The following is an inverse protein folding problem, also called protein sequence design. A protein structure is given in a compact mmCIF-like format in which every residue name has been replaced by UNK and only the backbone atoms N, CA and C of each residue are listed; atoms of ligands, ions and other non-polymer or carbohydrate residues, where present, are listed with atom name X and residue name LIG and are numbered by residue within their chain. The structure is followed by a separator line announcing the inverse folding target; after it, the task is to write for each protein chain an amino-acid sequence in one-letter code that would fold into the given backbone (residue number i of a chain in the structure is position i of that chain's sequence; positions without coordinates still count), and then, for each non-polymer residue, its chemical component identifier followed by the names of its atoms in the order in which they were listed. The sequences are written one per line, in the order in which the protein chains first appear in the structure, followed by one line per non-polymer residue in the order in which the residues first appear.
data_IF_343538327299
#
_entry.id   IF_343538327299
#
_cell.length_a   1.000
_cell.length_b   1.000
_cell.length_c   1.000
_cell.angle_alpha   90.00
_cell.angle_beta   90.00
_cell.angle_gamma   90.00
#
_symmetry.space_group_name_H-M   'P 1'
#
loop_
_entity.id
_entity.type
_entity.pdbx_description
1 polymer ?
#
# COMPACT_ATOMS: atom_id res chain seq x y z
N UNK A 1 12.71 14.59 -9.70
CA UNK A 1 11.19 13.68 -8.35
C UNK A 1 9.91 14.33 -8.90
N UNK A 2 8.88 13.61 -9.22
CA UNK A 2 7.67 14.35 -9.34
C UNK A 2 7.27 15.27 -8.67
N UNK A 3 7.44 16.51 -8.57
CA UNK A 3 7.44 17.65 -7.83
C UNK A 3 5.95 18.20 -7.53
N UNK A 4 5.32 17.67 -8.47
CA UNK A 4 3.76 17.82 -8.64
C UNK A 4 2.66 16.86 -8.31
N UNK A 5 3.37 15.48 -7.83
CA UNK A 5 2.20 14.80 -7.14
C UNK A 5 2.23 14.76 -5.63
N UNK A 6 0.46 14.48 -5.43
CA UNK A 6 0.12 14.81 -4.63
C UNK A 6 -0.08 13.62 -3.53
N UNK A 7 0.32 13.68 -2.24
CA UNK A 7 0.53 12.60 -1.39
C UNK A 7 -0.94 12.53 -1.00
N UNK A 8 -1.63 11.20 -1.30
CA UNK A 8 -3.43 10.92 -0.96
C UNK A 8 -2.81 10.28 0.47
N UNK A 9 -1.57 9.60 1.00
CA UNK A 9 -1.86 8.73 2.02
C UNK A 9 -0.67 7.74 1.92
N UNK A 10 -0.04 7.38 3.22
CA UNK A 10 1.16 6.20 3.38
C UNK A 10 0.43 5.21 4.62
N UNK A 11 1.10 4.25 4.47
CA UNK A 11 0.85 2.93 5.43
C UNK A 11 1.78 2.17 5.32
N UNK A 12 1.94 1.71 6.71
CA UNK A 12 3.15 1.13 7.03
C UNK A 12 2.97 -0.66 7.30
N UNK A 13 3.55 -1.73 6.07
CA UNK A 13 3.65 -3.06 6.73
C UNK A 13 4.32 -3.64 7.42
N UNK A 14 4.09 -3.29 8.71
CA UNK A 14 5.13 -3.98 10.17
C UNK A 14 5.17 -4.95 10.04
N UNK A 15 5.73 -5.47 10.87
CA UNK A 15 6.50 -7.19 11.78
C UNK A 15 6.87 -8.01 10.61
N UNK A 16 7.71 -7.74 9.85
CA UNK A 16 8.24 -8.36 8.11
C UNK A 16 9.21 -9.21 9.19
N UNK A 17 9.60 -10.16 8.85
CA UNK A 17 10.68 -11.11 9.80
C UNK A 17 12.19 -10.61 8.75
N UNK A 18 13.36 -10.38 9.59
CA UNK A 18 14.29 -10.03 8.92
C UNK A 18 14.73 -11.05 7.69
N UNK A 19 15.16 -10.40 6.51
CA UNK A 19 15.53 -11.46 5.43
C UNK A 19 16.28 -10.60 4.75
N UNK A 20 17.80 -11.43 3.73
CA UNK A 20 18.63 -10.82 2.83
C UNK A 20 17.63 -10.08 2.08
N UNK A 21 18.23 -8.76 1.52
CA UNK A 21 17.71 -7.89 0.48
C UNK A 21 17.55 -8.72 -0.68
N UNK A 22 16.10 -8.29 -1.23
CA UNK A 22 15.97 -8.86 -2.26
C UNK A 22 14.82 -10.40 -2.41
N UNK A 23 14.65 -11.08 -1.16
CA UNK A 23 14.23 -11.68 -0.80
C UNK A 23 13.04 -11.44 -0.52
N UNK A 24 12.52 -10.73 0.33
CA UNK A 24 11.15 -10.23 0.34
C UNK A 24 10.16 -9.72 -0.35
N UNK A 25 9.11 -10.70 -0.61
CA UNK A 25 8.19 -10.72 -1.43
C UNK A 25 6.71 -9.54 -1.39
N UNK A 26 6.57 -7.90 -1.39
CA UNK A 26 5.55 -7.64 -1.26
C UNK A 26 4.70 -7.71 -2.44
N UNK A 27 3.21 -7.82 -2.32
CA UNK A 27 2.47 -7.41 -3.00
C UNK A 27 1.32 -6.57 -2.33
N UNK A 28 1.36 -5.55 -3.58
CA UNK A 28 0.32 -4.28 -3.08
C UNK A 28 -0.66 -4.30 -4.34
N UNK A 29 -2.02 -4.52 -4.02
CA UNK A 29 -2.79 -4.48 -4.94
C UNK A 29 -3.65 -2.93 -4.56
N UNK A 30 -3.97 -2.22 -5.57
CA UNK A 30 -4.24 -0.85 -6.14
C UNK A 30 -5.73 -1.01 -6.64
N UNK A 31 -7.57 -0.80 -5.64
CA UNK A 31 -8.09 -0.74 -6.14
C UNK A 31 -9.22 0.34 -6.23
N UNK A 32 -9.56 0.95 -7.54
CA UNK A 32 -10.13 2.52 -7.42
C UNK A 32 -11.82 1.43 -7.89
N UNK A 33 -12.70 2.05 -7.21
CA UNK A 33 -13.86 1.85 -7.88
C UNK A 33 -14.38 3.35 -8.27
N UNK A 34 -15.75 3.48 -8.71
CA UNK A 34 -16.46 4.34 -9.34
C UNK A 34 -16.98 5.32 -8.54
N UNK A 35 -16.55 5.77 -7.12
CA UNK A 35 -17.01 6.64 -6.35
C UNK A 35 -15.22 7.47 -6.07
N UNK A 36 -14.49 6.80 -6.65
CA UNK A 36 -13.11 7.44 -6.46
C UNK A 36 -12.63 7.45 -5.33
N UNK A 37 -12.72 5.80 -4.16
CA UNK A 37 -12.19 5.87 -3.05
C UNK A 37 -11.36 4.56 -3.22
N UNK A 38 -9.88 4.55 -2.93
CA UNK A 38 -8.86 4.00 -3.47
C UNK A 38 -8.84 3.07 -2.29
N UNK A 39 -8.95 1.73 -2.36
CA UNK A 39 -8.21 0.54 -1.57
C UNK A 39 -7.14 0.13 -1.60
N UNK A 40 -6.12 0.55 -0.98
CA UNK A 40 -4.57 -0.43 -1.03
C UNK A 40 -4.40 -1.55 0.04
N UNK A 41 -4.25 -2.18 -0.59
CA UNK A 41 -3.89 -3.44 0.10
C UNK A 41 -2.48 -4.08 -0.04
N UNK A 42 -1.92 -4.53 0.95
CA UNK A 42 -0.18 -5.25 0.76
C UNK A 42 -0.58 -6.43 1.58
N UNK A 43 0.48 -7.47 0.63
CA UNK A 43 0.44 -8.68 1.68
C UNK A 43 2.18 -8.90 1.39
N UNK A 44 2.35 -9.44 2.65
CA UNK A 44 3.98 -10.66 2.49
C UNK A 44 3.65 -11.63 2.36
N UNK A 45 3.99 -12.26 0.83
CA UNK A 45 3.97 -13.30 0.31
C UNK A 45 4.37 -14.32 1.14
N UNK A 46 5.35 -14.27 2.18
CA UNK A 46 5.98 -15.35 3.05
C UNK A 46 5.31 -15.51 4.24
N UNK A 47 4.66 -14.73 5.22
CA UNK A 47 4.12 -14.47 6.04
C UNK A 47 2.64 -14.71 5.87
N UNK A 48 2.20 -14.16 4.99
CA UNK A 48 1.02 -13.59 4.76
C UNK A 48 0.31 -12.54 5.61
N UNK A 49 0.77 -11.89 5.95
CA UNK A 49 0.58 -10.80 7.13
C UNK A 49 0.05 -9.55 5.79
N UNK A 50 -1.22 -8.92 6.29
CA UNK A 50 -1.31 -7.74 5.32
C UNK A 50 -2.04 -6.40 6.21
N UNK A 51 -1.72 -5.41 5.17
CA UNK A 51 -2.25 -4.11 6.00
C UNK A 51 -3.06 -3.43 4.72
N UNK A 52 -3.95 -2.82 5.06
CA UNK A 52 -4.75 -2.26 4.06
C UNK A 52 -5.23 -0.56 4.97
N UNK A 53 -5.43 -0.11 3.63
CA UNK A 53 -5.58 1.53 4.23
C UNK A 53 -6.76 1.83 3.05
N UNK A 54 -8.17 2.72 2.84
CA UNK A 54 -8.75 3.17 2.38
C UNK A 54 -8.42 4.37 2.28
N UNK A 55 -8.48 4.71 1.20
CA UNK A 55 -7.88 6.64 0.75
C UNK A 55 -9.36 7.16 0.20
N UNK A 56 -9.83 7.87 0.38
CA UNK A 56 -11.15 8.89 0.30
C UNK A 56 -10.42 10.13 -0.05
N UNK A 57 -10.55 10.55 -1.79
CA UNK A 57 -9.77 11.48 -2.12
C UNK A 57 -11.11 12.60 -1.54
N UNK A 58 -10.73 13.39 -0.49
CA UNK A 58 -11.29 14.64 0.34
C UNK A 58 -10.79 15.89 -1.01
N UNK A 59 -12.02 15.99 -1.69
CA UNK A 59 -12.16 16.39 -2.62
C UNK A 59 -11.78 18.12 -2.37
N UNK A 60 -10.77 19.02 -3.09
CA UNK A 60 -10.34 19.99 -2.98
C UNK A 60 -11.59 21.08 -3.08
#
# INVERSE_FOLDING_TARGET
MACDNKLLGSFDLVGIPPAPRGVPQIEVTFDVDANAIINISAIDKMTNKKQQITIQSSGG
#
